data_IF_400813968072
#
_entry.id   IF_400813968072
#
_cell.length_a   1.000
_cell.length_b   1.000
_cell.length_c   1.000
_cell.angle_alpha   90.00
_cell.angle_beta   90.00
_cell.angle_gamma   90.00
#
_symmetry.space_group_name_H-M   'P 1'
#
loop_
_entity.id
_entity.type
_entity.pdbx_description
1 polymer ?
#
# COMPACT_ATOMS: atom_id res chain seq x y z
N UNK A 1 14.38 32.77 11.00
CA UNK A 1 14.96 31.53 10.50
C UNK A 1 13.49 30.83 10.27
N UNK A 2 12.84 30.75 9.40
CA UNK A 2 11.89 29.86 9.22
C UNK A 2 11.58 28.72 9.63
N UNK A 3 11.12 28.41 10.48
CA UNK A 3 10.86 26.27 10.47
C UNK A 3 9.45 26.33 9.43
N UNK A 4 9.84 25.80 8.16
CA UNK A 4 8.80 25.18 6.98
C UNK A 4 8.39 24.14 7.80
N UNK A 5 7.14 23.91 8.82
CA UNK A 5 6.97 22.77 8.67
C UNK A 5 6.71 21.95 7.76
N UNK A 6 7.39 20.97 7.60
CA UNK A 6 6.76 19.75 6.69
C UNK A 6 5.60 19.43 6.88
N UNK A 7 4.63 19.12 5.96
CA UNK A 7 3.37 19.31 5.62
C UNK A 7 3.41 18.16 5.96
N UNK A 8 3.47 17.27 7.25
CA UNK A 8 2.71 15.74 7.26
C UNK A 8 1.83 15.40 6.37
N UNK A 9 2.26 14.56 5.14
CA UNK A 9 1.36 13.83 3.95
C UNK A 9 0.60 12.81 4.88
N UNK A 10 -0.54 13.41 5.85
CA UNK A 10 -1.80 12.33 6.07
C UNK A 10 -2.01 11.51 4.66
N UNK A 11 -1.48 10.62 4.70
CA UNK A 11 -1.45 9.89 3.51
C UNK A 11 -3.00 9.24 3.19
N UNK A 12 -3.24 9.73 2.15
CA UNK A 12 -4.92 9.39 1.35
C UNK A 12 -5.89 8.54 2.37
N UNK A 13 -6.45 9.15 3.22
CA UNK A 13 -7.34 8.42 4.40
C UNK A 13 -8.43 7.19 3.17
N UNK A 14 -8.88 7.66 1.92
CA UNK A 14 -9.69 7.15 1.82
C UNK A 14 -9.14 6.01 1.06
N UNK A 15 -8.13 6.03 0.88
CA UNK A 15 -7.38 4.26 0.11
C UNK A 15 -6.96 3.76 1.60
N UNK A 16 -6.39 4.30 2.28
CA UNK A 16 -6.30 3.38 4.25
C UNK A 16 -7.53 3.04 4.46
N UNK A 17 -8.64 3.23 4.05
CA UNK A 17 -9.65 2.90 4.53
C UNK A 17 -10.04 1.93 3.54
N UNK A 18 -10.13 2.17 2.60
CA UNK A 18 -10.38 0.75 1.53
C UNK A 18 -9.80 -0.37 1.46
N UNK A 19 -8.65 -0.47 1.85
CA UNK A 19 -7.05 -1.08 2.12
C UNK A 19 -7.69 -1.93 3.32
N UNK A 20 -8.38 -1.09 4.66
CA UNK A 20 -8.30 -1.97 5.58
C UNK A 20 -9.82 -2.43 5.56
N UNK A 21 -10.50 -1.77 5.24
CA UNK A 21 -12.13 -2.01 4.99
C UNK A 21 -11.87 -3.96 4.53
N UNK A 22 -11.43 -3.85 2.98
CA UNK A 22 -11.08 -5.18 2.01
C UNK A 22 -10.70 -6.33 3.01
N UNK A 23 -9.21 -5.41 3.72
CA UNK A 23 -8.70 -6.58 4.61
C UNK A 23 -9.35 -7.43 6.01
N UNK A 24 -10.33 -6.50 6.61
CA UNK A 24 -10.85 -6.80 7.34
C UNK A 24 -12.18 -7.59 7.06
N UNK A 25 -12.87 -7.25 5.84
CA UNK A 25 -13.97 -8.28 4.98
C UNK A 25 -13.06 -9.57 5.08
N UNK A 26 -12.09 -9.56 4.14
CA UNK A 26 -11.50 -10.87 4.20
C UNK A 26 -11.07 -11.77 5.22
N UNK A 27 -10.60 -11.03 6.42
CA UNK A 27 -10.47 -11.57 7.31
C UNK A 27 -11.15 -12.06 8.21
N UNK A 28 -12.77 -11.73 8.06
CA UNK A 28 -13.64 -12.12 8.77
C UNK A 28 -14.07 -12.99 7.75
N UNK A 29 -14.36 -12.99 6.61
CA UNK A 29 -14.46 -14.33 5.43
C UNK A 29 -13.73 -15.49 5.98
N UNK A 30 -12.35 -15.57 5.96
CA UNK A 30 -11.69 -16.56 6.60
C UNK A 30 -11.99 -17.16 7.67
N UNK A 31 -12.41 -16.39 8.73
CA UNK A 31 -12.50 -16.56 9.98
C UNK A 31 -13.86 -17.09 9.99
N UNK A 32 -15.33 -16.83 9.64
CA UNK A 32 -16.47 -17.53 9.14
C UNK A 32 -16.17 -19.02 8.46
N UNK A 33 -15.42 -18.92 7.41
CA UNK A 33 -15.52 -19.96 6.35
C UNK A 33 -14.41 -21.34 7.95
N UNK A 34 -13.87 -20.40 7.81
CA UNK A 34 -13.15 -22.05 9.18
C UNK A 34 -13.47 -22.26 10.13
N UNK A 35 -14.40 -21.15 10.85
CA UNK A 35 -15.22 -21.65 11.54
C UNK A 35 -16.47 -22.60 11.31
N UNK A 36 -16.98 -22.47 10.38
CA UNK A 36 -17.83 -22.96 9.37
C UNK A 36 -17.71 -24.77 9.28
N UNK A 37 -16.34 -24.74 8.57
CA UNK A 37 -15.30 -25.66 8.30
C UNK A 37 -15.20 -26.89 9.54
N UNK A 38 -14.71 -26.17 10.63
CA UNK A 38 -14.59 -26.74 12.20
C UNK A 38 -15.70 -27.35 12.73
N UNK A 39 -16.55 -26.39 12.82
CA UNK A 39 -18.12 -26.95 12.99
C UNK A 39 -18.70 -28.19 12.00
N UNK A 40 -18.42 -28.27 10.86
CA UNK A 40 -19.02 -28.93 9.67
C UNK A 40 -17.98 -30.22 9.96
N UNK A 41 -17.09 -30.40 10.25
CA UNK A 41 -16.13 -31.34 11.07
C UNK A 41 -16.42 -31.91 12.40
N UNK A 42 -16.78 -31.07 13.33
CA UNK A 42 -17.37 -31.54 14.50
C UNK A 42 -18.74 -31.78 14.28
N UNK A 43 -19.47 -31.92 14.00
CA UNK A 43 -20.40 -32.65 13.22
C UNK A 43 -20.57 -34.19 12.87
N UNK A 44 -19.69 -34.03 11.89
CA UNK A 44 -19.68 -35.33 11.51
C UNK A 44 -18.73 -35.98 12.05
N UNK A 45 -18.11 -35.77 13.24
CA UNK A 45 -17.08 -36.53 14.05
C UNK A 45 -17.80 -36.71 15.35
N UNK A 46 -18.83 -35.95 15.77
CA UNK A 46 -19.97 -36.12 17.01
C UNK A 46 -20.82 -37.30 16.77
N UNK A 47 -21.01 -37.84 18.15
CA UNK A 47 -22.19 -39.23 17.78
C UNK A 47 -23.74 -38.18 18.01
N UNK A 48 -24.60 -38.80 17.22
CA UNK A 48 -26.12 -38.30 16.78
C UNK A 48 -26.93 -38.23 17.70
N UNK A 49 -26.57 -38.15 19.20
CA UNK A 49 -27.27 -37.84 20.19
C UNK A 49 -26.88 -36.62 21.13
N UNK A 50 -25.75 -35.66 20.77
CA UNK A 50 -25.93 -34.77 21.11
C UNK A 50 -26.63 -33.61 20.70
N UNK A 51 -26.33 -32.18 22.06
CA UNK A 51 -27.73 -31.36 22.00
C UNK A 51 -26.70 -30.45 21.20
N UNK A 52 -27.41 -29.48 20.25
CA UNK A 52 -27.13 -28.19 19.76
C UNK A 52 -26.14 -27.17 20.91
N UNK A 53 -26.48 -27.10 21.72
CA UNK A 53 -25.53 -26.09 22.75
C UNK A 53 -24.51 -26.42 23.09
N UNK A 54 -24.60 -27.93 23.51
CA UNK A 54 -23.17 -28.77 23.73
C UNK A 54 -22.32 -28.82 22.45
N UNK A 55 -22.35 -28.68 21.47
CA UNK A 55 -21.52 -28.81 20.17
C UNK A 55 -20.78 -27.15 20.41
N UNK A 56 -21.63 -26.09 21.08
CA UNK A 56 -20.97 -24.49 20.80
C UNK A 56 -20.15 -24.82 21.85
N UNK A 57 -20.65 -25.26 23.21
CA UNK A 57 -19.62 -25.04 24.45
C UNK A 57 -18.49 -25.87 23.87
N UNK A 58 -18.50 -28.05 23.24
CA UNK A 58 -17.16 -28.07 23.23
C UNK A 58 -16.03 -27.52 21.84
N UNK A 59 -17.10 -26.95 20.99
CA UNK A 59 -16.14 -26.38 19.99
C UNK A 59 -15.44 -25.14 20.48
N UNK A 60 -16.01 -23.79 21.45
CA UNK A 60 -15.28 -23.06 22.18
C UNK A 60 -14.23 -23.55 23.13
N UNK A 61 -14.49 -24.69 24.20
CA UNK A 61 -13.56 -25.38 24.36
C UNK A 61 -12.09 -25.89 23.74
N UNK A 62 -12.15 -26.21 22.80
CA UNK A 62 -11.57 -26.91 21.91
C UNK A 62 -10.54 -25.90 21.27
N UNK A 63 -11.59 -24.99 20.20
CA UNK A 63 -11.10 -24.04 19.20
C UNK A 63 -11.10 -22.72 19.83
N UNK A 64 -11.61 -22.13 21.03
CA UNK A 64 -11.78 -20.86 20.96
C UNK A 64 -10.08 -20.11 21.61
N UNK A 65 -9.29 -20.83 21.73
CA UNK A 65 -7.84 -20.51 21.73
C UNK A 65 -7.53 -20.00 20.27
N UNK A 66 -7.56 -20.86 19.42
CA UNK A 66 -7.22 -20.41 18.23
C UNK A 66 -7.80 -19.41 17.57
N UNK A 67 -9.39 -19.22 17.81
CA UNK A 67 -9.84 -17.79 17.07
C UNK A 67 -9.75 -16.43 17.83
N UNK A 68 -9.22 -16.71 18.67
CA UNK A 68 -7.90 -15.30 20.11
C UNK A 68 -7.20 -15.65 19.86
N UNK A 69 -6.14 -16.66 19.45
CA UNK A 69 -4.72 -16.38 18.96
C UNK A 69 -4.85 -15.44 17.18
N UNK A 70 -6.04 -15.89 16.24
CA UNK A 70 -6.43 -15.00 15.24
C UNK A 70 -6.40 -13.68 15.19
N UNK A 71 -7.65 -13.43 16.18
CA UNK A 71 -8.07 -11.98 16.89
C UNK A 71 -6.81 -10.99 17.45
N UNK A 72 -5.58 -11.56 17.76
CA UNK A 72 -4.89 -11.01 18.34
C UNK A 72 -3.86 -11.01 16.99
N UNK A 73 -3.42 -11.33 15.94
CA UNK A 73 -3.08 -11.31 14.77
C UNK A 73 -3.29 -9.91 14.08
N UNK A 74 -4.78 -9.81 14.13
CA UNK A 74 -5.62 -8.59 12.91
C UNK A 74 -4.85 -7.29 13.18
N UNK A 75 -4.50 -6.63 14.59
CA UNK A 75 -3.57 -5.57 14.48
C UNK A 75 -2.36 -5.66 14.39
N UNK A 76 -1.65 -6.58 13.85
CA UNK A 76 -0.33 -7.09 12.91
C UNK A 76 -0.85 -6.94 11.75
N UNK A 77 -1.15 -7.63 11.32
CA UNK A 77 -1.87 -7.59 9.64
C UNK A 77 -2.43 -6.17 9.23
N UNK A 78 -3.26 -5.74 9.98
CA UNK A 78 -3.58 -3.95 9.56
C UNK A 78 -2.09 -3.45 9.60
N UNK A 79 -1.62 -3.43 10.72
CA UNK A 79 -0.21 -2.37 10.32
C UNK A 79 0.36 -2.45 9.17
N UNK A 80 1.03 -3.88 9.40
CA UNK A 80 1.48 -4.36 8.28
C UNK A 80 1.14 -4.03 6.97
N UNK A 81 -0.04 -4.01 6.61
CA UNK A 81 -0.29 -3.50 5.22
C UNK A 81 -1.07 -1.94 5.42
N UNK A 82 -1.08 -1.45 6.21
CA UNK A 82 -1.49 0.10 6.12
C UNK A 82 0.60 0.60 5.56
N UNK A 83 1.18 -0.12 6.61
CA UNK A 83 2.32 0.76 6.00
C UNK A 83 3.23 0.07 4.87
N UNK A 84 2.65 -1.27 4.24
CA UNK A 84 2.98 -1.58 2.77
C UNK A 84 2.57 -0.84 2.20
N UNK A 85 1.40 -0.48 2.19
CA UNK A 85 0.59 0.59 1.24
C UNK A 85 0.99 2.09 1.42
N UNK A 86 1.34 2.72 2.91
CA UNK A 86 2.25 4.06 2.33
C UNK A 86 3.53 4.30 1.54
N UNK A 87 4.14 3.10 1.89
CA UNK A 87 5.27 2.53 1.17
C UNK A 87 4.91 2.79 -0.45
N UNK A 88 4.05 1.70 -0.64
CA UNK A 88 3.64 2.46 -2.48
C UNK A 88 3.37 3.95 -2.66
N UNK A 89 2.39 4.05 -2.13
CA UNK A 89 1.55 5.54 -2.20
C UNK A 89 2.37 6.85 -2.55
N UNK A 90 3.58 7.09 -1.13
CA UNK A 90 4.62 8.20 -1.61
C UNK A 90 5.27 8.55 -2.85
N UNK A 91 5.93 7.20 -3.32
CA UNK A 91 6.87 7.45 -4.76
C UNK A 91 5.92 7.66 -5.57
N UNK A 92 4.87 7.11 -6.03
CA UNK A 92 3.75 7.37 -6.92
C UNK A 92 3.30 8.44 -7.22
N UNK A 93 3.16 9.41 -6.12
CA UNK A 93 2.48 10.85 -6.08
C UNK A 93 3.39 11.74 -6.52
N UNK A 94 4.98 11.12 -6.24
CA UNK A 94 6.12 12.06 -6.82
C UNK A 94 6.06 11.86 -8.31
N UNK A 95 6.15 10.44 -8.50
CA UNK A 95 5.90 10.40 -10.15
C UNK A 95 5.20 10.65 -10.67
N UNK A 96 3.58 11.13 -10.15
CA UNK A 96 2.82 11.97 -10.61
C UNK A 96 2.89 13.34 -10.98
N UNK A 97 3.89 13.59 -9.80
CA UNK A 97 3.68 15.40 -9.83
C UNK A 97 4.60 15.79 -10.86
N UNK A 98 5.52 14.62 -11.11
CA UNK A 98 6.66 15.41 -12.30
C UNK A 98 6.07 14.85 -13.37
N UNK A 99 5.47 14.20 -14.09
CA UNK A 99 4.54 13.90 -15.62
C UNK A 99 3.95 15.07 -15.54
N UNK A 100 2.98 14.98 -13.93
CA UNK A 100 2.07 16.79 -14.36
C UNK A 100 3.26 18.01 -14.56
N UNK A 101 4.04 18.00 -14.50
CA UNK A 101 5.50 19.26 -14.47
C UNK A 101 6.03 18.96 -16.07
N UNK A 102 6.25 17.44 -16.35
CA UNK A 102 6.61 17.62 -17.64
C UNK A 102 5.83 17.97 -19.03
N UNK A 103 4.54 17.38 -18.55
CA UNK A 103 3.20 18.01 -19.59
C UNK A 103 3.07 19.87 -19.82
N UNK A 104 3.43 19.82 -18.49
CA UNK A 104 3.36 21.92 -18.42
C UNK A 104 4.75 22.50 -18.80
N UNK A 105 5.57 21.95 -19.61
CA UNK A 105 6.77 22.56 -20.14
C UNK A 105 7.81 22.87 -18.65
N UNK A 106 7.52 22.52 -17.56
CA UNK A 106 8.60 23.49 -16.20
C UNK A 106 9.38 22.36 -16.38
N UNK A 107 10.52 22.90 -15.63
CA UNK A 107 12.06 22.03 -15.12
C UNK A 107 11.69 21.37 -14.88
N UNK A 108 12.35 19.80 -15.27
CA UNK A 108 12.12 18.53 -15.02
C UNK A 108 12.99 18.33 -14.02
N UNK A 109 12.31 17.92 -12.50
CA UNK A 109 13.11 17.76 -11.29
C UNK A 109 13.67 16.37 -11.71
N UNK A 110 15.20 15.75 -11.19
CA UNK A 110 15.44 14.59 -11.29
C UNK A 110 14.89 13.95 -10.04
N UNK A 111 14.31 12.42 -10.28
CA UNK A 111 13.63 11.70 -9.53
C UNK A 111 14.22 10.54 -9.13
N UNK A 112 14.71 10.75 -7.89
CA UNK A 112 15.48 9.49 -7.15
C UNK A 112 14.64 9.50 -6.21
N UNK A 113 14.62 7.78 -5.91
CA UNK A 113 13.96 6.72 -4.99
C UNK A 113 14.90 6.14 -4.09
N UNK A 114 14.92 5.85 -3.04
CA UNK A 114 15.93 4.79 -2.05
C UNK A 114 16.17 3.96 -2.34
N UNK A 115 17.17 3.51 -2.47
CA UNK A 115 17.73 1.69 -3.00
C UNK A 115 16.90 1.47 -1.70
N UNK A 116 15.99 -0.23 -2.36
CA UNK A 116 15.09 -0.92 -2.09
C UNK A 116 13.77 -0.38 -1.98
N UNK A 117 13.00 0.82 -2.53
CA UNK A 117 11.70 0.95 -2.84
C UNK A 117 11.47 0.19 -4.18
N UNK A 118 10.10 -0.20 -4.34
CA UNK A 118 9.44 -1.17 -5.43
C UNK A 118 9.08 -0.12 -6.85
N UNK A 119 9.60 1.07 -6.99
CA UNK A 119 9.63 2.62 -7.71
C UNK A 119 10.95 2.76 -8.03
N UNK A 120 11.99 2.35 -8.25
CA UNK A 120 13.59 2.86 -8.29
C UNK A 120 13.12 2.67 -10.10
N UNK A 121 12.91 1.89 -10.84
CA UNK A 121 13.53 1.38 -12.06
C UNK A 121 11.95 2.58 -12.81
N UNK A 122 11.16 2.60 -12.39
CA UNK A 122 9.99 3.63 -12.55
C UNK A 122 10.67 5.15 -12.82
N UNK A 123 11.25 5.63 -11.88
CA UNK A 123 11.85 6.43 -11.93
C UNK A 123 13.37 6.76 -12.50
N UNK A 124 14.19 6.02 -13.54
CA UNK A 124 15.13 5.93 -14.07
C UNK A 124 14.58 6.30 -15.17
N UNK A 125 13.25 5.26 -15.80
CA UNK A 125 12.62 5.57 -17.05
C UNK A 125 11.79 6.88 -17.27
N UNK A 126 10.91 7.47 -15.86
CA UNK A 126 10.99 8.79 -16.00
C UNK A 126 11.88 9.89 -16.12
N UNK A 127 13.08 9.61 -15.81
CA UNK A 127 14.17 10.26 -15.61
C UNK A 127 14.71 10.22 -17.28
N UNK A 128 14.68 9.03 -17.63
CA UNK A 128 15.44 9.04 -18.97
C UNK A 128 14.75 9.67 -20.27
N UNK A 129 13.30 9.48 -19.73
CA UNK A 129 11.96 10.45 -20.77
C UNK A 129 12.55 11.80 -20.82
N UNK A 130 12.67 12.47 -19.22
CA UNK A 130 12.82 13.77 -19.18
C UNK A 130 14.06 14.20 -20.27
N UNK A 131 15.48 13.64 -19.58
CA UNK A 131 16.41 13.62 -20.47
C UNK A 131 15.81 13.74 -21.89
N UNK A 132 15.63 12.94 -22.66
CA UNK A 132 15.06 13.22 -23.89
C UNK A 132 14.00 14.66 -24.38
N UNK A 133 13.35 14.30 -23.70
CA UNK A 133 12.88 16.33 -23.79
C UNK A 133 13.73 17.52 -23.68
N UNK A 134 14.35 16.97 -22.97
CA UNK A 134 15.09 18.59 -22.25
C UNK A 134 16.08 18.55 -23.28
N UNK A 135 16.70 17.65 -24.05
CA UNK A 135 17.37 17.40 -25.44
C UNK A 135 16.43 17.96 -26.63
N UNK A 136 15.16 18.00 -26.94
CA UNK A 136 14.21 17.94 -27.82
C UNK A 136 14.12 19.70 -27.54
N UNK A 137 13.94 20.92 -26.65
CA UNK A 137 13.95 21.87 -26.59
C UNK A 137 15.19 22.71 -27.06
N UNK A 138 14.72 23.60 -28.36
CA UNK A 138 16.01 23.79 -28.99
C UNK A 138 16.23 25.69 -28.30
N UNK A 139 16.09 25.72 -27.02
CA UNK A 139 15.92 27.03 -26.51
C UNK A 139 16.88 27.21 -25.75
N UNK A 140 17.62 26.02 -25.34
CA UNK A 140 19.04 26.05 -24.27
C UNK A 140 20.12 26.13 -25.58
N UNK A 141 20.21 25.81 -26.77
CA UNK A 141 21.14 25.99 -27.40
C UNK A 141 21.45 27.41 -28.19
N UNK A 142 20.66 28.49 -28.34
CA UNK A 142 20.50 29.59 -28.76
C UNK A 142 21.01 30.28 -27.73
N UNK A 143 21.04 29.88 -26.42
CA UNK A 143 21.50 30.83 -24.81
C UNK A 143 23.13 30.70 -25.15
N UNK A 144 23.90 29.49 -25.00
CA UNK A 144 24.87 28.53 -24.85
C UNK A 144 25.64 29.60 -25.91
N UNK A 145 25.19 29.78 -26.98
CA UNK A 145 25.90 30.75 -28.40
C UNK A 145 25.87 32.01 -27.96
N UNK A 146 24.70 32.33 -27.39
CA UNK A 146 24.57 34.07 -26.86
C UNK A 146 26.03 34.51 -25.87
N UNK A 147 26.17 33.34 -25.23
CA UNK A 147 27.20 33.83 -23.73
C UNK A 147 28.43 33.29 -24.49
N UNK A 148 28.61 33.00 -25.43
CA UNK A 148 30.05 32.90 -25.73
C UNK A 148 30.59 33.48 -26.93
N UNK A 149 29.58 34.72 -27.30
CA UNK A 149 29.87 35.30 -28.34
C UNK A 149 30.08 36.91 -27.41
N UNK A 150 29.80 36.70 -26.21
CA UNK A 150 30.18 38.27 -25.27
C UNK A 150 31.51 38.03 -24.41
#
# INVERSE_FOLDING_TARGET
>A
MGNRFRKKYYVDPVVQGAIVRRLLLHWCYAMLTGAFCLLLLQLFTSSASTSLPTHIQMFWERYGLLFIAMFLTLPIFIYDSVRLSHRFVGPMVAVRLALKKMGTGGEIPEINFRQGDFWTDIADDINAVAAQLAKQDPTQETALEESSQS
#
